data_IF_069489376400
#
_entry.id   IF_069489376400
#
_cell.length_a   1.000
_cell.length_b   1.000
_cell.length_c   1.000
_cell.angle_alpha   90.00
_cell.angle_beta   90.00
_cell.angle_gamma   90.00
#
_symmetry.space_group_name_H-M   'P 1'
#
loop_
_entity.id
_entity.type
_entity.pdbx_description
1 polymer ?
#
# COMPACT_ATOMS: atom_id res chain seq x y z
N UNK A 1 29.06 8.44 -21.22
CA UNK A 1 29.44 9.81 -21.93
C UNK A 1 27.99 11.31 -20.73
N UNK A 2 29.19 11.69 -20.38
CA UNK A 2 27.89 12.97 -19.98
C UNK A 2 27.14 13.73 -21.02
N UNK A 3 25.69 14.05 -21.28
CA UNK A 3 25.46 14.82 -22.16
C UNK A 3 25.06 16.15 -21.47
N UNK A 4 25.25 17.27 -22.00
CA UNK A 4 24.82 18.64 -21.77
C UNK A 4 23.46 19.08 -22.26
N UNK A 5 22.76 19.27 -21.39
CA UNK A 5 21.36 19.64 -21.91
C UNK A 5 21.36 21.13 -20.65
N UNK A 6 20.83 22.13 -22.05
CA UNK A 6 21.02 23.62 -21.51
C UNK A 6 22.51 23.68 -20.83
N UNK A 7 22.11 24.79 -19.43
CA UNK A 7 23.66 25.12 -19.10
C UNK A 7 23.50 23.65 -17.66
N UNK A 8 23.12 22.60 -17.88
CA UNK A 8 23.47 21.08 -17.02
C UNK A 8 23.95 20.08 -17.79
N UNK A 9 25.10 19.71 -16.96
CA UNK A 9 25.81 19.01 -17.03
C UNK A 9 25.60 17.11 -16.59
N UNK A 10 24.78 16.26 -17.72
CA UNK A 10 24.56 15.28 -16.31
C UNK A 10 25.31 13.59 -17.36
N UNK A 11 25.90 12.93 -16.51
CA UNK A 11 26.19 11.69 -16.94
C UNK A 11 27.81 11.31 -16.10
N UNK A 12 28.62 10.24 -16.59
CA UNK A 12 29.78 10.43 -16.27
C UNK A 12 30.92 10.86 -17.51
N UNK A 13 31.73 11.39 -16.82
CA UNK A 13 33.26 12.16 -17.58
C UNK A 13 34.11 11.80 -16.42
N UNK A 14 35.10 10.80 -17.27
CA UNK A 14 36.35 10.58 -16.72
C UNK A 14 36.25 9.85 -15.22
N UNK A 15 36.67 10.39 -13.83
CA UNK A 15 36.49 9.87 -12.51
C UNK A 15 35.44 10.57 -11.90
N UNK A 16 34.57 10.99 -13.15
CA UNK A 16 33.46 12.02 -11.83
C UNK A 16 32.28 11.85 -12.54
N UNK A 17 31.11 12.10 -11.82
CA UNK A 17 29.13 11.60 -12.08
C UNK A 17 28.94 13.34 -11.79
N UNK A 18 28.42 13.30 -12.60
CA UNK A 18 28.02 14.77 -12.74
C UNK A 18 26.42 14.52 -12.67
N UNK A 19 25.52 14.92 -11.84
CA UNK A 19 23.99 14.79 -11.81
C UNK A 19 23.56 16.22 -11.39
N UNK A 20 22.46 16.40 -11.25
CA UNK A 20 21.02 17.96 -11.03
C UNK A 20 20.57 17.17 -10.27
N UNK A 21 20.40 18.08 -8.55
CA UNK A 21 19.44 17.39 -7.59
C UNK A 21 19.14 19.09 -7.23
N UNK A 22 17.82 19.03 -7.27
CA UNK A 22 16.93 20.26 -6.82
C UNK A 22 17.18 21.27 -7.34
N UNK A 23 17.97 20.95 -8.78
CA UNK A 23 18.02 22.43 -9.83
C UNK A 23 19.08 22.62 -9.77
N UNK A 24 20.24 22.15 -8.46
CA UNK A 24 21.81 22.43 -8.59
C UNK A 24 22.47 21.54 -9.36
N UNK A 25 23.42 22.28 -10.22
CA UNK A 25 24.43 20.68 -10.69
C UNK A 25 25.57 20.57 -9.68
N UNK A 26 25.52 19.42 -9.14
CA UNK A 26 25.93 18.49 -8.49
C UNK A 26 27.28 17.93 -9.26
N UNK A 27 28.43 17.80 -8.72
CA UNK A 27 29.55 16.48 -9.03
C UNK A 27 29.89 15.14 -7.93
N UNK A 28 30.12 14.64 -8.27
CA UNK A 28 30.63 13.53 -6.95
C UNK A 28 31.96 12.21 -7.89
N UNK A 29 32.75 12.25 -7.37
CA UNK A 29 33.93 11.52 -7.10
C UNK A 29 33.41 9.99 -7.50
N UNK A 30 33.69 9.15 -8.50
CA UNK A 30 33.32 7.96 -8.47
C UNK A 30 34.48 7.26 -7.45
N UNK A 31 34.00 6.38 -6.80
CA UNK A 31 34.69 5.16 -6.36
C UNK A 31 35.57 4.34 -6.92
N UNK A 32 36.73 4.40 -6.57
CA UNK A 32 38.12 3.13 -7.06
C UNK A 32 37.08 1.65 -7.05
N UNK A 33 36.57 1.50 -5.56
CA UNK A 33 36.48 0.10 -5.04
C UNK A 33 35.50 0.18 -4.19
N UNK A 34 34.39 -0.66 -4.42
CA UNK A 34 33.48 -0.41 -3.55
C UNK A 34 33.42 -2.16 -2.82
N UNK A 35 33.72 -1.70 -1.31
CA UNK A 35 33.92 -2.80 -0.66
C UNK A 35 31.98 -2.76 -0.54
N UNK A 36 31.38 -4.20 -0.49
CA UNK A 36 30.31 -4.63 -0.65
C UNK A 36 30.35 -5.83 0.70
N UNK A 37 30.87 -5.63 1.81
CA UNK A 37 30.62 -6.77 3.14
C UNK A 37 29.44 -6.95 2.82
N UNK A 38 29.05 -8.38 3.17
CA UNK A 38 27.58 -8.45 2.63
C UNK A 38 27.54 -9.56 4.29
N UNK A 39 27.50 -8.20 4.80
CA UNK A 39 26.97 -8.45 6.54
C UNK A 39 25.62 -9.58 6.84
N UNK A 40 25.64 -10.29 7.63
CA UNK A 40 24.04 -10.76 8.16
C UNK A 40 23.54 -8.97 8.22
N UNK A 41 23.60 -7.99 8.95
CA UNK A 41 22.91 -7.18 9.41
C UNK A 41 22.53 -6.38 7.68
N UNK A 42 23.28 -6.36 7.33
CA UNK A 42 22.98 -5.96 5.88
C UNK A 42 22.27 -6.75 4.47
N UNK A 43 22.29 -7.87 4.83
CA UNK A 43 21.51 -8.98 4.14
C UNK A 43 20.40 -8.83 4.40
N UNK A 44 19.96 -8.51 6.45
CA UNK A 44 18.72 -8.60 6.60
C UNK A 44 17.53 -7.46 6.01
N UNK A 45 18.60 -6.25 5.96
CA UNK A 45 18.36 -5.17 5.65
C UNK A 45 17.69 -4.90 4.05
N UNK A 46 18.33 -5.53 3.11
CA UNK A 46 18.34 -5.91 1.75
C UNK A 46 16.82 -6.97 1.41
N UNK A 47 17.22 -7.64 2.37
CA UNK A 47 15.59 -8.66 2.06
C UNK A 47 14.71 -7.64 2.71
N UNK A 48 14.57 -7.35 3.76
CA UNK A 48 13.14 -6.30 4.61
C UNK A 48 12.90 -5.36 3.27
N UNK A 49 13.91 -4.76 2.80
CA UNK A 49 13.72 -3.53 2.09
C UNK A 49 13.24 -4.45 0.77
N UNK A 50 13.40 -5.02 -0.20
CA UNK A 50 12.98 -5.86 -1.39
C UNK A 50 11.45 -6.24 -0.95
N UNK A 51 11.22 -6.59 0.55
CA UNK A 51 10.05 -7.26 0.93
C UNK A 51 8.87 -6.29 1.04
N UNK A 52 9.46 -4.98 1.48
CA UNK A 52 8.67 -4.18 1.52
C UNK A 52 8.74 -2.85 0.21
N UNK A 53 9.38 -3.33 -0.90
CA UNK A 53 9.11 -2.73 -2.07
C UNK A 53 8.25 -3.78 -2.91
N UNK A 54 8.18 -4.76 -3.05
CA UNK A 54 7.26 -5.93 -3.47
C UNK A 54 5.91 -5.33 -2.84
N UNK A 55 5.37 -5.61 -1.45
CA UNK A 55 4.20 -5.17 -1.03
C UNK A 55 3.68 -3.80 -1.38
N UNK A 56 4.56 -2.35 -1.42
CA UNK A 56 4.34 -1.50 -2.22
C UNK A 56 3.72 -1.66 -3.46
N UNK A 57 4.26 -2.51 -4.64
CA UNK A 57 3.31 -3.02 -5.80
C UNK A 57 2.85 -3.71 -5.45
N UNK A 58 1.94 -4.47 -4.78
CA UNK A 58 0.48 -4.74 -4.93
C UNK A 58 -0.05 -3.94 -4.06
N UNK A 59 0.02 -2.88 -3.03
CA UNK A 59 -0.59 -1.77 -2.70
C UNK A 59 -0.63 -0.72 -3.60
N UNK A 60 -0.10 -0.56 -4.46
CA UNK A 60 -0.02 0.59 -5.62
C UNK A 60 -1.46 1.18 -5.56
N UNK A 61 -2.67 0.68 -5.70
CA UNK A 61 -3.51 1.38 -5.98
C UNK A 61 -4.40 2.37 -4.82
N UNK A 62 -3.53 1.82 -3.94
CA UNK A 62 -4.08 2.22 -1.95
C UNK A 62 -3.19 3.62 -1.88
N UNK A 63 -1.85 3.05 -1.86
CA UNK A 63 -0.95 4.57 -1.60
C UNK A 63 -0.63 5.38 -2.20
N UNK A 64 -0.69 5.62 -3.44
CA UNK A 64 -0.52 6.53 -4.92
C UNK A 64 -1.78 7.32 -4.59
N UNK A 65 -2.85 7.14 -4.07
CA UNK A 65 -3.57 7.95 -3.77
C UNK A 65 -3.65 8.57 -1.72
N UNK A 66 -3.76 7.39 -1.12
CA UNK A 66 -3.48 7.62 0.55
C UNK A 66 -2.39 8.70 0.59
N UNK A 67 -0.86 8.74 0.12
CA UNK A 67 0.19 9.14 0.39
C UNK A 67 0.55 10.23 -0.43
N UNK A 68 -0.28 10.25 -1.12
CA UNK A 68 0.00 11.42 -2.32
C UNK A 68 0.38 12.81 -2.01
N UNK A 69 -0.80 13.51 -0.51
CA UNK A 69 -0.45 14.66 -0.04
C UNK A 69 0.91 15.06 1.06
N UNK A 70 1.08 13.49 1.47
CA UNK A 70 1.93 13.51 2.15
C UNK A 70 3.16 13.57 1.18
N UNK A 71 3.37 12.51 0.47
CA UNK A 71 4.99 12.81 0.07
C UNK A 71 4.86 13.90 -1.16
N UNK A 72 3.83 15.10 -1.71
CA UNK A 72 3.77 16.57 -1.88
C UNK A 72 4.46 16.87 -0.78
N UNK A 73 4.08 17.28 0.73
CA UNK A 73 4.91 17.79 1.36
C UNK A 73 6.38 17.39 1.58
N UNK A 74 6.53 16.05 1.75
CA UNK A 74 8.26 15.74 2.36
C UNK A 74 8.02 15.55 0.67
N UNK A 75 8.45 16.12 -0.40
CA UNK A 75 8.99 16.56 -1.62
C UNK A 75 9.74 14.96 -1.65
N UNK A 76 8.61 14.12 -1.92
CA UNK A 76 9.13 12.65 -1.78
C UNK A 76 8.38 11.90 -3.14
N UNK A 77 8.50 10.86 -3.48
CA UNK A 77 7.77 9.59 -3.98
C UNK A 77 6.87 9.05 -2.80
N UNK A 78 5.68 8.79 -3.15
CA UNK A 78 4.56 7.85 -2.58
C UNK A 78 5.36 6.35 -1.90
N UNK A 79 6.18 6.03 -3.15
CA UNK A 79 6.75 4.70 -2.95
C UNK A 79 7.89 4.97 -1.72
N UNK A 80 8.35 6.22 -1.85
CA UNK A 80 9.99 6.12 -0.60
C UNK A 80 9.31 6.24 0.38
N UNK A 81 7.88 7.15 0.57
CA UNK A 81 7.22 7.48 1.70
C UNK A 81 6.40 5.77 2.37
N UNK A 82 5.96 5.22 1.04
CA UNK A 82 5.30 4.18 1.36
C UNK A 82 6.26 3.29 2.60
N UNK A 83 7.47 3.17 1.34
CA UNK A 83 8.81 1.69 2.05
C UNK A 83 8.99 2.52 3.51
N UNK A 84 9.05 4.32 3.68
CA UNK A 84 9.65 4.53 4.96
C UNK A 84 8.40 4.22 6.29
N UNK A 85 7.15 4.18 5.99
CA UNK A 85 6.33 4.64 7.06
C UNK A 85 5.87 2.85 7.44
N UNK A 86 6.39 2.02 6.18
CA UNK A 86 6.25 0.38 6.52
C UNK A 86 7.54 -0.68 6.59
N UNK A 87 8.59 0.31 7.07
CA UNK A 87 10.26 -0.43 7.28
C UNK A 87 10.06 -1.50 8.10
N UNK A 88 8.73 -1.49 9.02
CA UNK A 88 8.98 -1.90 10.69
C UNK A 88 7.93 -2.39 10.63
N UNK A 89 7.22 -3.07 10.01
CA UNK A 89 6.01 -4.06 9.64
C UNK A 89 6.29 -5.57 9.22
N UNK A 90 7.72 -6.01 9.40
CA UNK A 90 8.06 -6.83 9.29
C UNK A 90 8.64 -7.58 11.07
N UNK A 91 8.03 -9.01 10.81
CA UNK A 91 8.16 -9.86 12.14
C UNK A 91 9.69 -10.21 11.58
N UNK A 92 10.63 -10.07 12.99
CA UNK A 92 11.90 -10.99 12.90
C UNK A 92 12.07 -12.47 12.05
N UNK A 93 10.97 -13.20 11.93
CA UNK A 93 11.12 -14.23 10.93
C UNK A 93 10.39 -13.85 9.13
N UNK A 94 10.48 -12.67 8.95
CA UNK A 94 10.35 -11.62 7.76
C UNK A 94 8.84 -12.12 7.28
N UNK A 95 7.95 -12.42 8.34
CA UNK A 95 6.45 -12.14 8.19
C UNK A 95 6.23 -10.73 8.10
N UNK A 96 4.87 -10.51 7.34
CA UNK A 96 4.15 -8.97 7.58
C UNK A 96 3.07 -8.97 8.33
N UNK A 97 3.47 -7.59 8.93
CA UNK A 97 2.20 -7.52 10.24
C UNK A 97 1.64 -6.49 8.88
N UNK A 98 0.39 -7.36 8.31
CA UNK A 98 -0.35 -6.70 7.90
C UNK A 98 -1.26 -5.81 8.35
N UNK A 99 -2.05 -6.07 9.60
CA UNK A 99 -2.65 -5.19 10.18
C UNK A 99 -1.94 -3.39 10.88
N UNK A 100 -0.69 -3.51 10.48
CA UNK A 100 0.28 -2.37 11.11
C UNK A 100 0.48 -1.48 9.18
N UNK A 101 0.18 -2.18 8.63
CA UNK A 101 0.69 -1.49 7.34
C UNK A 101 -0.48 -0.21 7.24
N UNK A 102 0.35 0.57 6.41
CA UNK A 102 0.03 2.24 6.48
C UNK A 102 -0.22 2.40 4.98
N UNK A 103 -1.11 2.41 3.92
CA UNK A 103 -1.29 2.61 2.97
C UNK A 103 -1.59 4.49 3.00
N UNK A 104 -2.12 4.82 3.69
CA UNK A 104 -2.48 6.25 3.94
C UNK A 104 -2.09 6.88 5.07
N UNK A 105 -1.93 8.34 5.16
CA UNK A 105 -1.33 9.58 5.96
C UNK A 105 -1.82 10.88 5.79
N UNK A 106 -2.29 11.32 6.97
CA UNK A 106 -3.26 12.86 6.34
C UNK A 106 -3.65 13.63 7.61
N UNK A 107 -4.26 13.93 7.49
CA UNK A 107 -5.01 15.36 8.82
C UNK A 107 -6.57 15.09 8.68
N UNK A 108 -7.14 14.63 7.81
CA UNK A 108 -8.71 14.31 7.67
C UNK A 108 -9.23 13.43 8.71
N UNK A 109 -10.39 13.65 9.53
CA UNK A 109 -11.30 13.02 10.54
C UNK A 109 -11.33 11.67 9.75
N UNK A 110 -11.05 10.98 10.52
CA UNK A 110 -11.38 9.57 10.46
C UNK A 110 -12.66 8.79 10.38
N UNK A 111 -13.31 7.66 10.11
CA UNK A 111 -14.38 7.56 10.37
C UNK A 111 -14.57 6.15 11.24
N UNK A 112 -16.08 5.99 11.85
CA UNK A 112 -15.72 4.47 12.93
C UNK A 112 -16.57 3.54 11.72
N UNK A 113 -15.87 2.70 11.64
CA UNK A 113 -16.15 1.41 11.25
C UNK A 113 -17.48 0.70 11.87
N UNK A 114 -18.36 0.77 11.37
CA UNK A 114 -19.53 -0.02 12.46
C UNK A 114 -19.87 -1.32 11.94
N UNK A 115 -19.14 -2.35 10.36
CA UNK A 115 -19.57 -3.36 10.33
C UNK A 115 -18.96 -3.76 9.05
N UNK A 116 -18.41 -4.87 8.39
CA UNK A 116 -17.50 -5.68 7.76
C UNK A 116 -18.02 -7.11 7.07
N UNK A 117 -19.31 -7.06 6.52
CA UNK A 117 -19.94 -8.25 6.05
C UNK A 117 -19.78 -8.51 4.54
N UNK A 118 -19.66 -9.97 4.53
CA UNK A 118 -19.39 -10.63 3.36
C UNK A 118 -20.56 -11.32 2.50
N UNK A 119 -21.42 -11.08 1.78
CA UNK A 119 -22.79 -11.02 1.70
C UNK A 119 -22.43 -12.55 1.05
N UNK A 120 -22.42 -13.71 1.91
CA UNK A 120 -22.66 -15.23 1.46
C UNK A 120 -23.39 -15.71 0.12
N UNK A 121 -24.79 -14.81 -0.03
CA UNK A 121 -26.00 -15.27 -0.62
C UNK A 121 -25.18 -15.29 -1.63
N UNK A 122 -25.90 -16.30 -2.32
CA UNK A 122 -25.58 -16.90 -4.02
C UNK A 122 -25.91 -15.73 -4.93
N UNK A 123 -24.93 -15.40 -5.28
CA UNK A 123 -24.40 -14.60 -6.44
C UNK A 123 -25.87 -14.13 -7.27
N UNK A 124 -26.84 -12.62 -7.21
CA UNK A 124 -27.87 -12.90 -7.76
C UNK A 124 -27.04 -12.97 -9.02
N UNK A 125 -28.39 -13.59 -10.37
CA UNK A 125 -28.28 -13.55 -11.54
C UNK A 125 -27.42 -12.39 -11.95
N UNK A 126 -26.19 -12.65 -12.36
CA UNK A 126 -25.47 -11.73 -13.64
C UNK A 126 -23.95 -11.00 -12.76
N UNK A 127 -23.64 -10.74 -11.39
CA UNK A 127 -22.74 -10.18 -10.89
C UNK A 127 -21.36 -11.50 -10.98
N UNK A 128 -20.74 -11.31 -12.04
CA UNK A 128 -19.24 -12.05 -11.52
C UNK A 128 -18.50 -11.89 -10.28
N UNK A 129 -18.79 -12.00 -9.30
CA UNK A 129 -18.07 -12.03 -7.94
C UNK A 129 -19.22 -11.82 -6.42
N UNK A 130 -18.16 -11.59 -5.18
CA UNK A 130 -19.42 -11.26 -4.23
C UNK A 130 -18.93 -10.50 -3.47
N UNK A 131 -19.87 -9.42 -3.53
CA UNK A 131 -20.31 -8.33 -2.75
C UNK A 131 -19.81 -8.56 -1.28
N UNK A 132 -18.94 -7.30 -0.95
CA UNK A 132 -18.48 -6.96 0.02
C UNK A 132 -18.89 -5.65 0.41
N UNK A 133 -19.53 -5.77 1.69
CA UNK A 133 -19.89 -4.30 2.27
C UNK A 133 -19.69 -3.85 3.28
N UNK A 134 -18.93 -2.68 3.83
CA UNK A 134 -18.10 -1.54 4.58
C UNK A 134 -19.50 -1.17 4.82
N UNK A 135 -20.35 -0.92 6.03
CA UNK A 135 -20.72 0.47 6.83
C UNK A 135 -19.69 1.01 7.74
N UNK A 136 -19.65 2.22 7.58
CA UNK A 136 -19.10 3.32 8.66
C UNK A 136 -20.63 4.22 9.04
N UNK A 137 -19.94 5.23 10.39
CA UNK A 137 -20.50 6.26 10.36
C UNK A 137 -20.01 7.73 9.77
N UNK A 138 -21.66 8.16 9.12
CA UNK A 138 -21.31 8.89 8.34
C UNK A 138 -21.00 10.51 8.70
N UNK A 139 -21.65 10.26 10.13
CA UNK A 139 -21.11 11.67 10.95
C UNK A 139 -20.12 12.70 10.81
N UNK A 140 -20.13 13.75 10.64
CA UNK A 140 -19.28 14.78 10.14
C UNK A 140 -19.11 15.76 11.53
N UNK A 141 -17.68 15.24 12.48
CA UNK A 141 -17.35 15.89 13.05
C UNK A 141 -16.33 17.14 13.12
N UNK A 142 -15.46 17.06 12.48
CA UNK A 142 -14.40 17.84 11.83
C UNK A 142 -13.82 17.48 10.12
N UNK A 143 -14.83 16.67 9.59
CA UNK A 143 -14.56 16.25 8.10
C UNK A 143 -15.59 17.16 7.47
N UNK A 144 -15.76 16.71 6.12
CA UNK A 144 -16.71 17.23 5.37
C UNK A 144 -18.01 15.94 4.75
N UNK A 145 -18.82 16.11 4.70
CA UNK A 145 -19.97 15.22 4.14
C UNK A 145 -19.61 15.01 2.40
N UNK A 146 -19.13 15.69 1.73
CA UNK A 146 -18.29 15.21 0.77
C UNK A 146 -16.97 14.40 0.64
N UNK A 147 -15.99 14.41 1.59
CA UNK A 147 -14.98 13.79 1.56
C UNK A 147 -15.09 12.27 1.14
N UNK A 148 -14.47 11.65 0.20
CA UNK A 148 -14.68 10.10 -0.25
C UNK A 148 -13.93 9.05 0.29
N UNK A 149 -14.67 7.89 1.10
CA UNK A 149 -13.93 7.16 1.40
C UNK A 149 -13.60 6.34 0.55
N UNK A 150 -12.29 5.49 0.77
CA UNK A 150 -11.69 4.91 -0.43
C UNK A 150 -11.99 3.59 0.65
N UNK A 151 -11.89 2.16 0.14
CA UNK A 151 -12.11 1.00 0.58
C UNK A 151 -10.89 0.33 -0.20
N UNK A 152 -9.39 -0.19 0.00
CA UNK A 152 -8.95 -1.22 -0.79
C UNK A 152 -8.85 -2.23 0.02
N UNK A 153 -8.97 -3.13 -0.64
CA UNK A 153 -9.24 -5.00 0.11
C UNK A 153 -7.81 -5.71 -1.19
N UNK A 154 -6.93 -6.13 0.28
CA UNK A 154 -5.93 -6.84 0.04
C UNK A 154 -6.04 -8.17 0.03
N UNK A 155 -5.26 -8.67 -0.92
CA UNK A 155 -5.68 -10.62 -1.06
C UNK A 155 -4.18 -11.19 -1.35
N UNK A 156 -3.67 -11.33 0.13
CA UNK A 156 -2.06 -11.85 0.52
C UNK A 156 -2.11 -13.33 -0.88
N UNK A 157 -2.41 -14.20 -0.79
CA UNK A 157 -2.65 -15.52 -1.57
C UNK A 157 -2.36 -15.17 -2.52
N UNK A 158 -2.98 -14.00 -3.44
CA UNK A 158 -2.40 -13.63 -4.72
C UNK A 158 -1.31 -12.63 -4.88
N UNK A 159 -0.74 -12.24 -4.00
CA UNK A 159 0.04 -11.02 -3.60
C UNK A 159 -1.19 -9.84 -4.64
N UNK A 160 -2.28 -9.71 -4.44
CA UNK A 160 -3.03 -8.66 -5.61
C UNK A 160 -4.02 -8.05 -4.66
N UNK A 161 -4.23 -6.80 -4.83
CA UNK A 161 -5.32 -5.92 -3.78
C UNK A 161 -6.10 -5.05 -5.32
N UNK A 162 -7.26 -4.81 -4.37
CA UNK A 162 -7.87 -3.64 -5.47
C UNK A 162 -8.91 -2.82 -4.77
N UNK A 163 -9.07 -1.21 -5.19
CA UNK A 163 -9.58 -0.51 -4.59
C UNK A 163 -11.54 -0.43 -5.36
N UNK A 164 -11.85 -0.41 -3.99
CA UNK A 164 -13.05 -0.14 -4.28
C UNK A 164 -13.79 1.12 -5.43
N UNK A 165 -15.22 1.06 -5.68
CA UNK A 165 -15.32 2.29 -6.20
C UNK A 165 -15.71 3.65 -5.05
N UNK A 166 -14.92 4.61 -4.85
CA UNK A 166 -15.18 5.67 -4.09
C UNK A 166 -16.25 6.18 -3.71
N UNK A 167 -16.83 6.16 -2.81
CA UNK A 167 -17.85 7.03 -2.01
C UNK A 167 -18.27 8.36 -1.44
N UNK A 168 -18.65 8.97 -1.09
CA UNK A 168 -18.71 10.06 -0.47
C UNK A 168 -19.19 9.64 1.20
N UNK A 169 -18.54 10.29 1.69
CA UNK A 169 -18.41 9.78 3.66
C UNK A 169 -20.18 10.08 3.92
N UNK A 170 -20.68 10.86 3.14
CA UNK A 170 -22.56 10.59 3.27
C UNK A 170 -23.12 9.54 3.06
N UNK A 171 -22.65 8.91 2.49
CA UNK A 171 -23.08 7.64 1.67
C UNK A 171 -23.41 6.46 3.31
N UNK A 172 -22.51 6.39 4.66
CA UNK A 172 -22.21 5.59 5.32
C UNK A 172 -22.25 4.21 4.80
N UNK A 173 -21.85 4.04 3.72
CA UNK A 173 -21.30 2.83 3.41
C UNK A 173 -20.61 2.26 1.80
N UNK A 174 -20.26 1.59 1.95
CA UNK A 174 -19.47 0.99 0.29
C UNK A 174 -19.70 -0.28 0.13
N UNK A 175 -19.76 -0.74 -0.85
CA UNK A 175 -19.77 -1.59 -1.31
C UNK A 175 -18.80 -1.91 -2.24
N UNK A 176 -17.72 -3.49 -2.31
CA UNK A 176 -16.68 -4.06 -3.39
C UNK A 176 -17.33 -4.93 -3.55
N UNK A 177 -17.18 -5.58 -4.98
CA UNK A 177 -17.12 -6.83 -5.60
C UNK A 177 -15.91 -7.47 -5.16
N UNK A 178 -16.05 -8.56 -5.13
CA UNK A 178 -14.64 -9.10 -4.60
C UNK A 178 -15.21 -10.76 -6.04
N UNK A 179 -13.64 -11.14 -6.58
CA UNK A 179 -13.62 -12.28 -7.23
C UNK A 179 -13.90 -13.69 -6.32
N UNK A 180 -14.69 -14.27 -7.02
CA UNK A 180 -15.05 -15.41 -6.20
C UNK A 180 -13.84 -16.44 -6.08
N UNK A 181 -12.80 -16.08 -6.26
CA UNK A 181 -11.40 -16.95 -6.68
C UNK A 181 -10.89 -16.29 -5.05
N UNK A 182 -11.49 -15.02 -4.82
CA UNK A 182 -10.42 -14.86 -3.31
C UNK A 182 -10.69 -14.78 -2.12
N UNK A 183 -12.21 -16.01 -2.59
CA UNK A 183 -12.48 -16.41 -0.98
C UNK A 183 -12.62 -17.75 -0.86
N UNK A 184 -12.50 -18.28 -1.93
CA UNK A 184 -11.96 -19.47 -2.40
C UNK A 184 -10.77 -19.81 -3.49
N UNK A 185 -9.92 -19.83 -2.57
CA UNK A 185 -8.59 -20.26 -3.15
C UNK A 185 -8.60 -21.97 -3.74
N UNK A 186 -8.26 -21.80 -5.14
CA UNK A 186 -7.87 -23.17 -4.84
C UNK A 186 -6.32 -23.78 -4.52
N UNK A 187 -6.06 -24.77 -4.21
CA UNK A 187 -5.08 -25.41 -3.26
C UNK A 187 -3.94 -25.00 -3.95
N UNK A 188 -3.17 -23.87 -3.26
CA UNK A 188 -1.87 -23.71 -3.99
C UNK A 188 -1.00 -24.70 -4.58
N UNK A 189 -1.22 -24.90 -6.31
CA UNK A 189 0.21 -25.82 -6.52
C UNK A 189 1.44 -24.91 -6.37
N UNK A 190 2.58 -25.92 -5.80
CA UNK A 190 3.24 -25.39 -5.36
C UNK A 190 4.36 -24.91 -6.57
N UNK A 191 4.74 -24.04 -7.36
CA UNK A 191 5.97 -23.41 -8.09
C UNK A 191 6.42 -22.31 -7.52
N UNK A 192 7.43 -23.03 -6.99
CA UNK A 192 8.88 -22.02 -7.21
C UNK A 192 8.83 -20.71 -6.62
N UNK A 193 9.24 -20.66 -5.26
CA UNK A 193 10.55 -19.26 -5.09
C UNK A 193 9.84 -17.84 -5.20
N UNK A 194 9.85 -17.36 -3.73
CA UNK A 194 9.86 -16.06 -3.19
C UNK A 194 8.51 -15.49 -2.74
N UNK A 195 7.96 -16.46 -2.33
CA UNK A 195 6.24 -16.28 -2.24
C UNK A 195 6.08 -15.80 -0.50
N UNK A 196 5.68 -14.54 -0.13
CA UNK A 196 5.85 -13.80 1.39
C UNK A 196 5.14 -14.80 1.71
N UNK A 197 5.93 -15.59 2.68
CA UNK A 197 5.14 -16.54 3.96
C UNK A 197 3.93 -15.88 4.26
N UNK A 198 2.59 -15.65 4.18
CA UNK A 198 1.78 -15.61 5.26
C UNK A 198 1.15 -16.86 6.51
N UNK A 199 1.65 -16.51 7.60
CA UNK A 199 1.54 -17.19 8.48
C UNK A 199 -0.03 -17.08 9.39
N UNK A 200 -1.33 -17.41 8.78
CA UNK A 200 -2.16 -17.93 9.53
C UNK A 200 -2.82 -18.41 9.06
N UNK A 201 -3.19 -19.67 9.49
CA UNK A 201 -4.12 -20.91 9.75
C UNK A 201 -5.36 -21.19 9.75
N UNK A 202 -6.17 -19.72 10.47
CA UNK A 202 -6.99 -19.31 10.90
C UNK A 202 -7.55 -18.09 10.63
N UNK A 203 -7.46 -17.07 9.59
CA UNK A 203 -7.76 -16.13 9.24
C UNK A 203 -8.19 -16.00 7.84
N UNK A 204 -9.45 -15.21 7.85
CA UNK A 204 -10.07 -14.69 6.24
C UNK A 204 -8.89 -14.50 5.66
N UNK A 205 -8.79 -14.72 4.52
CA UNK A 205 -7.46 -14.64 3.65
C UNK A 205 -7.14 -13.13 3.03
N UNK A 206 -8.71 -12.19 2.91
CA UNK A 206 -8.39 -10.68 3.10
C UNK A 206 -8.04 -9.91 3.69
N UNK A 207 -7.56 -8.60 3.69
CA UNK A 207 -6.89 -7.38 4.84
C UNK A 207 -8.06 -6.17 4.10
N UNK A 208 -7.88 -5.65 4.79
CA UNK A 208 -8.99 -4.16 4.15
C UNK A 208 -8.94 -2.78 5.06
N UNK A 209 -8.43 -1.57 4.08
CA UNK A 209 -7.97 -1.08 4.65
C UNK A 209 -8.78 0.38 4.16
N UNK A 210 -9.27 1.34 4.68
CA UNK A 210 -9.47 2.54 4.36
C UNK A 210 -8.80 3.80 4.66
N UNK A 211 -9.42 4.58 3.95
CA UNK A 211 -8.91 6.07 4.42
C UNK A 211 -9.92 7.09 3.36
N UNK A 212 -9.85 8.25 4.08
CA UNK A 212 -10.84 9.18 3.38
C UNK A 212 -9.93 10.29 2.65
N UNK A 213 -10.19 10.81 1.81
CA UNK A 213 -9.60 12.20 0.96
C UNK A 213 -10.82 13.19 0.68
N UNK A 214 -10.33 14.27 1.31
CA UNK A 214 -11.07 15.87 0.74
C UNK A 214 -10.67 16.17 -0.66
N UNK A 215 -11.78 17.07 -0.83
CA UNK A 215 -12.05 17.36 -1.90
C UNK A 215 -10.66 18.33 -2.50
N UNK A 216 -9.66 18.63 -1.20
CA UNK A 216 -8.48 19.11 -1.88
C UNK A 216 -7.41 18.55 -1.75
N UNK A 217 -8.13 17.30 -1.73
CA UNK A 217 -6.79 16.01 -2.10
C UNK A 217 -6.02 15.46 -0.42
N UNK A 218 -6.37 16.49 0.77
CA UNK A 218 -5.78 15.88 1.24
C UNK A 218 -6.60 14.16 2.41
N UNK A 219 -5.73 13.67 3.03
CA UNK A 219 -6.16 12.02 3.71
C UNK A 219 -5.92 12.14 4.62
N UNK A 220 -6.87 10.92 5.34
CA UNK A 220 -7.20 10.82 6.57
C UNK A 220 -5.92 9.48 6.66
N UNK A 221 -5.37 9.00 8.00
CA UNK A 221 -5.17 8.09 8.59
C UNK A 221 -5.35 7.04 7.93
N UNK A 222 -4.68 5.59 7.87
CA UNK A 222 -5.15 4.18 7.75
C UNK A 222 -6.01 3.82 8.38
N UNK A 223 -7.20 3.51 7.92
CA UNK A 223 -7.87 2.89 8.81
C UNK A 223 -7.74 1.05 8.69
N UNK A 224 -7.28 0.26 9.40
CA UNK A 224 -7.54 -0.89 8.99
C UNK A 224 -8.66 -1.85 9.52
N UNK A 225 -9.25 -2.75 9.06
CA UNK A 225 -10.67 -2.91 9.11
C UNK A 225 -10.96 -4.68 9.39
N UNK A 226 -10.79 -5.18 11.01
CA UNK A 226 -10.16 -6.79 10.68
C UNK A 226 -11.77 -7.79 10.61
N UNK A 227 -11.10 -8.33 9.42
CA UNK A 227 -12.59 -8.75 9.57
C UNK A 227 -13.28 -9.99 10.67
N UNK A 228 -14.39 -10.51 10.93
CA UNK A 228 -14.97 -11.21 11.90
C UNK A 228 -14.56 -12.37 11.51
N UNK A 229 -13.83 -12.87 12.37
CA UNK A 229 -13.42 -14.71 12.29
C UNK A 229 -14.70 -15.39 12.25
N UNK A 230 -14.70 -16.09 11.15
CA UNK A 230 -15.80 -17.21 11.28
C UNK A 230 -15.83 -18.08 12.93
N UNK A 231 -17.17 -18.06 13.27
CA UNK A 231 -17.12 -18.43 14.45
C UNK A 231 -17.78 -19.91 13.58
N UNK A 232 -17.03 -20.80 13.32
CA UNK A 232 -17.30 -22.50 13.34
C UNK A 232 -18.55 -22.71 14.43
#
# INVERSE_FOLDING_TARGET
MARKQGDSESGKLGNKIYYTWHGRQCERSMPTSVANPQTEAQQAHRSNFAMVSKLSSYMKEAHLIGLHWHAIRERNSTYAIFRQLNKDCFTPDGEINLPRVIVSRGSVEQVEITSATIDNGVASTGSAGIPFTVTFDSRVYGGKATDEFFLFVYYPALCTGRLATPVPRSSGLVTAILPEEWLYPAEPTQTGTNTLTHSSKNAFPLHLYAFLRSTRGRTSDTIYIPLPKETR
#
